data_IF_835580923189
#
_entry.id   IF_835580923189
#
_cell.length_a   1.000
_cell.length_b   1.000
_cell.length_c   1.000
_cell.angle_alpha   90.00
_cell.angle_beta   90.00
_cell.angle_gamma   90.00
#
_symmetry.space_group_name_H-M   'P 1'
#
loop_
_entity.id
_entity.type
_entity.pdbx_description
1 polymer ?
#
# COMPACT_ATOMS: atom_id res chain seq x y z
N UNK A 1 -36.09 -43.96 2.51
CA UNK A 1 -34.78 -42.95 3.19
C UNK A 1 -33.93 -42.59 1.86
N UNK A 2 -33.25 -43.69 1.31
CA UNK A 2 -32.64 -43.47 -0.15
C UNK A 2 -32.56 -42.33 -0.92
N UNK A 3 -33.85 -42.45 -1.22
CA UNK A 3 -34.45 -40.72 -2.12
C UNK A 3 -34.51 -39.62 -1.21
N UNK A 4 -34.82 -39.34 -0.31
CA UNK A 4 -34.42 -38.10 0.09
C UNK A 4 -33.67 -37.88 0.46
N UNK A 5 -32.45 -38.76 0.76
CA UNK A 5 -30.78 -38.25 1.23
C UNK A 5 -30.48 -37.94 -0.38
N UNK A 6 -30.84 -38.22 -1.44
CA UNK A 6 -29.95 -38.42 -2.55
C UNK A 6 -30.53 -36.56 -3.40
N UNK A 7 -32.17 -36.40 -3.44
CA UNK A 7 -32.18 -35.23 -3.31
C UNK A 7 -31.55 -34.11 -2.86
N UNK A 8 -31.57 -34.22 -1.34
CA UNK A 8 -30.95 -33.43 -0.64
C UNK A 8 -29.21 -32.94 -0.96
N UNK A 9 -29.29 -34.19 -1.41
CA UNK A 9 -27.27 -34.01 -1.88
C UNK A 9 -27.22 -33.41 -3.07
N UNK A 10 -28.09 -33.68 -3.96
CA UNK A 10 -28.25 -32.81 -5.43
C UNK A 10 -28.81 -31.42 -5.27
N UNK A 11 -29.34 -30.81 -4.38
CA UNK A 11 -29.69 -29.51 -4.11
C UNK A 11 -28.73 -29.16 -3.25
N UNK A 12 -27.58 -29.45 -2.50
CA UNK A 12 -26.48 -29.03 -1.49
C UNK A 12 -25.56 -28.67 -3.10
N UNK A 13 -25.41 -29.51 -3.43
CA UNK A 13 -24.51 -29.62 -4.74
C UNK A 13 -24.50 -28.27 -5.82
N UNK A 14 -25.72 -28.39 -6.22
CA UNK A 14 -26.47 -27.08 -6.85
C UNK A 14 -26.50 -25.77 -6.30
N UNK A 15 -26.88 -25.33 -5.32
CA UNK A 15 -26.36 -24.15 -4.28
C UNK A 15 -25.39 -23.87 -4.41
N UNK A 16 -24.37 -25.04 -4.08
CA UNK A 16 -22.59 -24.59 -3.85
C UNK A 16 -22.10 -24.14 -4.94
N UNK A 17 -22.34 -24.27 -6.18
CA UNK A 17 -22.00 -24.68 -7.66
C UNK A 17 -22.35 -23.41 -8.25
N UNK A 18 -23.87 -22.66 -7.89
CA UNK A 18 -24.61 -21.41 -8.41
C UNK A 18 -23.54 -20.11 -7.43
N UNK A 19 -23.72 -20.50 -6.28
CA UNK A 19 -22.85 -19.38 -5.09
C UNK A 19 -21.46 -19.69 -5.41
N UNK A 20 -20.74 -20.16 -6.26
CA UNK A 20 -19.29 -20.11 -6.39
C UNK A 20 -19.65 -19.29 -7.80
N UNK A 21 -20.19 -19.63 -8.58
CA UNK A 21 -19.92 -19.00 -9.72
C UNK A 21 -19.99 -17.70 -9.60
N UNK A 22 -21.36 -16.99 -9.11
CA UNK A 22 -21.87 -15.40 -8.83
C UNK A 22 -20.26 -14.62 -7.65
N UNK A 23 -19.82 -15.65 -7.43
CA UNK A 23 -18.52 -14.65 -6.68
C UNK A 23 -17.66 -14.81 -7.81
N UNK A 24 -16.72 -16.12 -8.08
CA UNK A 24 -16.08 -15.12 -9.37
C UNK A 24 -16.70 -14.32 -10.34
N UNK A 25 -17.48 -14.30 -11.02
CA UNK A 25 -17.85 -13.31 -11.43
C UNK A 25 -18.29 -11.92 -10.85
N UNK A 26 -18.31 -11.80 -9.72
CA UNK A 26 -18.64 -10.55 -8.63
C UNK A 26 -16.57 -9.73 -8.54
N UNK A 27 -15.59 -11.14 -8.26
CA UNK A 27 -14.08 -10.51 -8.58
C UNK A 27 -13.78 -10.22 -9.52
N UNK A 28 -14.25 -11.20 -10.98
CA UNK A 28 -14.21 -10.62 -11.69
C UNK A 28 -14.13 -9.08 -12.37
N UNK A 29 -15.57 -8.71 -12.19
CA UNK A 29 -16.65 -7.19 -12.44
C UNK A 29 -15.50 -6.23 -11.95
N UNK A 30 -15.22 -6.44 -10.77
CA UNK A 30 -14.36 -5.76 -9.50
C UNK A 30 -12.95 -5.63 -10.07
N UNK A 31 -12.39 -6.73 -10.63
CA UNK A 31 -10.62 -6.35 -11.10
C UNK A 31 -11.04 -5.51 -12.30
N UNK A 32 -11.98 -6.14 -13.15
CA UNK A 32 -11.94 -5.15 -14.49
C UNK A 32 -12.63 -3.57 -13.79
N UNK A 33 -13.26 -3.31 -13.41
CA UNK A 33 -13.42 -1.88 -12.59
C UNK A 33 -12.49 -1.15 -11.75
N UNK A 34 -11.26 -2.18 -11.13
CA UNK A 34 -10.21 -1.81 -10.75
C UNK A 34 -9.27 -1.25 -11.91
N UNK A 35 -8.74 -1.91 -12.98
CA UNK A 35 -8.30 -1.99 -13.97
C UNK A 35 -8.49 -1.01 -14.80
N UNK A 36 -9.64 -0.59 -14.75
CA UNK A 36 -10.39 0.98 -16.04
C UNK A 36 -10.13 2.26 -14.68
N UNK A 37 -10.06 1.88 -13.89
CA UNK A 37 -10.75 3.22 -13.08
C UNK A 37 -9.16 3.55 -11.50
N UNK A 38 -8.36 2.68 -11.65
CA UNK A 38 -7.29 2.98 -10.33
C UNK A 38 -6.56 3.77 -10.49
N UNK A 39 -6.70 4.53 -11.52
CA UNK A 39 -5.86 6.21 -12.21
C UNK A 39 -7.23 7.18 -12.02
N UNK A 40 -6.50 8.17 -13.05
CA UNK A 40 -7.28 9.57 -12.28
C UNK A 40 -8.56 9.63 -12.90
N UNK A 41 -9.02 8.75 -13.59
CA UNK A 41 -10.88 8.67 -14.20
C UNK A 41 -11.49 8.06 -13.03
N UNK A 42 -13.06 8.15 -13.36
CA UNK A 42 -14.00 8.50 -12.48
C UNK A 42 -15.14 6.85 -12.99
N UNK A 43 -15.73 6.31 -12.52
CA UNK A 43 -16.41 5.33 -12.70
C UNK A 43 -18.01 6.44 -13.09
N UNK A 44 -19.05 6.18 -13.56
CA UNK A 44 -20.73 6.92 -13.55
C UNK A 44 -21.27 6.50 -12.78
N UNK A 45 -22.33 7.24 -12.62
CA UNK A 45 -23.19 6.67 -11.14
C UNK A 45 -23.90 4.91 -11.66
N UNK A 46 -24.05 4.69 -12.38
CA UNK A 46 -24.66 3.52 -13.29
C UNK A 46 -23.30 2.21 -13.17
N UNK A 47 -22.45 2.85 -13.35
CA UNK A 47 -20.91 1.80 -13.18
C UNK A 47 -20.98 1.36 -11.41
N UNK A 48 -21.35 2.09 -11.14
CA UNK A 48 -20.80 2.34 -9.00
C UNK A 48 -21.95 1.38 -8.71
N UNK A 49 -23.43 1.86 -9.44
CA UNK A 49 -24.89 0.95 -8.86
C UNK A 49 -24.67 -0.70 -9.41
N UNK A 50 -24.47 -0.45 -10.79
CA UNK A 50 -24.17 -2.22 -11.25
C UNK A 50 -22.80 -3.47 -10.03
N UNK A 51 -21.70 -2.06 -9.85
CA UNK A 51 -20.74 -2.72 -8.73
C UNK A 51 -21.44 -3.17 -7.74
N UNK A 52 -22.20 -2.19 -7.27
CA UNK A 52 -22.88 -2.72 -5.62
C UNK A 52 -24.03 -3.66 -5.94
N UNK A 53 -25.34 -3.82 -7.06
CA UNK A 53 -25.71 -4.77 -7.30
C UNK A 53 -25.44 -6.58 -7.12
N UNK A 54 -26.99 -6.86 -6.42
CA UNK A 54 -26.25 -8.69 -6.36
C UNK A 54 -24.57 -8.86 -5.85
N UNK A 55 -24.47 -8.44 -4.91
CA UNK A 55 -23.03 -8.24 -4.01
C UNK A 55 -23.37 -9.56 -3.07
N UNK A 56 -22.59 -10.81 -3.32
CA UNK A 56 -22.51 -11.62 -2.32
C UNK A 56 -22.28 -11.38 -0.95
N UNK A 57 -22.73 -11.53 -0.03
CA UNK A 57 -22.57 -11.08 1.73
C UNK A 57 -20.81 -11.08 1.99
N UNK A 58 -20.34 -12.15 1.71
CA UNK A 58 -18.73 -12.12 1.92
C UNK A 58 -18.07 -11.41 1.14
N UNK A 59 -18.77 -10.67 0.28
CA UNK A 59 -17.82 -9.69 -0.75
C UNK A 59 -17.69 -8.27 -0.16
N UNK A 60 -18.92 -8.08 0.42
CA UNK A 60 -19.62 -6.63 0.60
C UNK A 60 -18.14 -5.81 1.06
N UNK A 61 -17.42 -6.03 2.22
CA UNK A 61 -16.59 -5.20 2.34
C UNK A 61 -15.79 -5.06 1.12
N UNK A 62 -15.13 -5.85 0.56
CA UNK A 62 -13.79 -6.55 -0.68
C UNK A 62 -14.51 -5.08 -1.66
N UNK A 63 -16.00 -5.53 -2.65
CA UNK A 63 -16.50 -4.42 -3.57
C UNK A 63 -16.37 -3.15 -2.70
N UNK A 64 -17.03 -2.61 -1.65
CA UNK A 64 -16.74 -1.11 -1.17
C UNK A 64 -15.30 -0.55 -0.96
N UNK A 65 -14.65 -1.40 -0.53
CA UNK A 65 -12.98 -1.12 -0.68
C UNK A 65 -12.72 -0.79 -2.44
N UNK A 66 -12.79 -1.69 -3.02
CA UNK A 66 -12.66 -1.60 -4.58
C UNK A 66 -13.53 -0.08 -4.89
N UNK A 67 -14.45 0.02 -4.63
CA UNK A 67 -15.22 1.38 -4.77
C UNK A 67 -14.72 2.99 -4.29
N UNK A 68 -14.24 2.68 -3.00
CA UNK A 68 -13.25 3.59 -2.59
C UNK A 68 -12.35 3.79 -3.46
N UNK A 69 -11.66 2.41 -3.64
CA UNK A 69 -10.23 3.13 -4.12
C UNK A 69 -10.13 3.64 -5.45
N UNK A 70 -11.39 3.38 -6.63
CA UNK A 70 -11.51 3.76 -8.03
C UNK A 70 -12.57 5.40 -7.93
N UNK A 71 -12.87 5.90 -6.99
CA UNK A 71 -13.77 7.11 -6.62
C UNK A 71 -12.69 7.78 -5.86
N UNK A 72 -13.07 9.57 -6.69
CA UNK A 72 -12.64 10.54 -5.78
C UNK A 72 -13.34 10.70 -4.42
N UNK A 73 -12.97 11.64 -3.47
CA UNK A 73 -13.76 11.64 -2.16
C UNK A 73 -13.87 10.63 -1.36
N UNK A 74 -13.18 9.94 -1.34
CA UNK A 74 -13.17 8.92 -1.07
C UNK A 74 -13.22 9.07 0.82
N UNK A 75 -13.12 7.57 1.70
CA UNK A 75 -12.90 7.88 2.74
C UNK A 75 -11.78 6.82 3.49
N UNK A 76 -10.83 6.19 2.10
CA UNK A 76 -9.54 5.67 2.83
C UNK A 76 -8.89 5.92 3.67
N UNK A 77 -8.75 7.23 4.10
CA UNK A 77 -7.76 7.56 5.27
C UNK A 77 -8.26 7.94 6.05
N UNK A 78 -9.73 7.32 6.44
CA UNK A 78 -10.65 6.97 7.65
C UNK A 78 -10.05 5.54 8.21
N UNK A 79 -10.43 5.71 9.66
CA UNK A 79 -10.01 4.21 10.49
C UNK A 79 -10.56 3.26 10.28
N UNK A 80 -12.16 3.30 9.05
CA UNK A 80 -12.60 1.94 8.69
C UNK A 80 -11.56 1.28 7.74
N UNK A 81 -10.78 1.89 6.86
CA UNK A 81 -10.02 1.38 5.80
C UNK A 81 -8.72 1.26 6.06
N UNK A 82 -8.34 2.01 7.16
CA UNK A 82 -6.83 2.04 7.74
C UNK A 82 -6.96 1.14 8.87
N UNK A 83 -7.78 0.47 9.05
CA UNK A 83 -7.93 -0.98 10.12
C UNK A 83 -7.61 -1.72 9.38
N UNK A 84 -6.77 -2.90 9.82
CA UNK A 84 -6.33 -4.32 9.95
C UNK A 84 -7.75 -4.85 9.41
N UNK A 85 -7.95 -5.65 8.41
CA UNK A 85 -9.41 -6.44 7.69
C UNK A 85 -8.45 -7.74 7.82
N UNK A 86 -9.89 -8.60 7.72
CA UNK A 86 -9.89 -9.75 8.21
C UNK A 86 -9.36 -10.64 6.99
N UNK A 87 -8.41 -12.26 6.99
CA UNK A 87 -7.78 -12.61 6.59
C UNK A 87 -8.39 -12.85 4.90
N UNK A 88 -9.45 -12.93 5.28
CA UNK A 88 -10.19 -13.96 4.16
C UNK A 88 -10.58 -12.44 2.86
N UNK A 89 -10.28 -11.27 3.48
CA UNK A 89 -11.24 -9.80 3.01
C UNK A 89 -9.63 -9.76 1.95
N UNK A 90 -8.80 -9.65 3.05
CA UNK A 90 -7.35 -9.37 2.11
C UNK A 90 -6.80 -10.17 1.19
N UNK A 91 -7.65 -11.47 0.99
CA UNK A 91 -7.41 -12.38 -0.01
C UNK A 91 -8.28 -12.62 -1.14
N UNK A 92 -9.32 -11.77 -0.90
CA UNK A 92 -10.39 -11.51 -1.60
C UNK A 92 -9.89 -10.33 -2.86
N UNK A 93 -9.10 -9.21 -1.61
CA UNK A 93 -8.45 -7.70 -2.40
C UNK A 93 -7.27 -8.46 -2.96
N UNK A 94 -6.32 -9.15 -2.71
CA UNK A 94 -5.09 -9.64 -3.25
C UNK A 94 -5.70 -9.98 -5.28
N UNK A 95 -6.61 -11.31 -5.12
CA UNK A 95 -7.47 -11.89 -6.07
C UNK A 95 -7.69 -10.73 -7.25
N UNK A 96 -8.19 -9.66 -6.81
CA UNK A 96 -8.93 -8.80 -7.83
C UNK A 96 -7.50 -7.94 -8.35
N UNK A 97 -6.53 -7.57 -7.78
CA UNK A 97 -5.32 -6.73 -7.94
C UNK A 97 -4.45 -8.16 -8.87
N UNK A 98 -4.79 -9.39 -8.57
CA UNK A 98 -4.10 -10.38 -9.68
C UNK A 98 -5.09 -10.50 -11.10
N UNK A 99 -6.18 -10.14 -11.02
CA UNK A 99 -7.37 -10.40 -12.37
C UNK A 99 -6.58 -8.77 -13.11
N UNK A 100 -6.60 -7.99 -12.22
CA UNK A 100 -5.69 -6.51 -13.02
C UNK A 100 -5.05 -6.55 -13.25
N UNK A 101 -3.78 -7.54 -13.13
CA UNK A 101 -2.89 -7.71 -13.45
C UNK A 101 -2.60 -8.59 -14.67
N UNK A 102 -3.50 -9.48 -14.59
CA UNK A 102 -3.98 -10.69 -15.81
C UNK A 102 -4.33 -9.83 -16.78
N UNK A 103 -5.43 -8.96 -16.45
CA UNK A 103 -6.03 -8.12 -17.63
C UNK A 103 -5.07 -7.68 -18.86
N UNK A 104 -3.52 -7.20 -18.53
CA UNK A 104 -2.79 -6.51 -19.01
C UNK A 104 -1.90 -7.33 -19.77
N UNK A 105 -1.91 -8.66 -19.13
CA UNK A 105 -0.72 -9.66 -19.85
C UNK A 105 -0.79 -9.86 -21.30
N UNK A 106 -0.24 -10.21 -22.24
CA UNK A 106 -0.44 -10.48 -22.97
C UNK A 106 -0.69 -12.10 -23.70
N UNK A 107 -0.43 -13.00 -22.31
CA UNK A 107 -0.97 -14.40 -22.44
C UNK A 107 -1.70 -14.44 -21.46
N UNK A 108 -2.87 -13.93 -21.54
CA UNK A 108 -4.08 -14.03 -20.20
C UNK A 108 -3.79 -15.72 -19.58
N UNK A 109 -4.25 -15.62 -18.79
CA UNK A 109 -5.00 -16.85 -17.85
C UNK A 109 -6.36 -16.87 -18.53
N UNK A 110 -7.17 -18.01 -18.05
CA UNK A 110 -8.69 -17.44 -17.99
C UNK A 110 -8.60 -16.92 -16.11
N UNK A 111 -9.39 -15.79 -15.90
CA UNK A 111 -9.74 -15.47 -15.00
C UNK A 111 -10.48 -16.71 -13.62
N UNK A 112 -11.56 -17.53 -13.92
CA UNK A 112 -12.32 -18.34 -13.10
C UNK A 112 -10.69 -19.28 -12.84
N UNK A 113 -10.10 -19.91 -13.40
CA UNK A 113 -8.60 -21.06 -13.11
C UNK A 113 -7.72 -19.95 -12.23
N UNK A 114 -7.70 -18.65 -12.53
CA UNK A 114 -6.04 -17.75 -12.12
C UNK A 114 -7.14 -17.57 -10.42
N UNK A 115 -9.04 -17.43 -10.04
CA UNK A 115 -9.33 -17.19 -8.54
C UNK A 115 -9.32 -18.60 -8.05
N UNK A 116 -9.35 -20.14 -8.85
CA UNK A 116 -9.52 -21.43 -8.14
C UNK A 116 -8.39 -21.47 -7.88
N UNK A 117 -7.25 -20.96 -8.74
CA UNK A 117 -5.60 -21.40 -8.05
C UNK A 117 -5.45 -20.56 -6.75
N UNK A 118 -5.67 -18.96 -6.92
CA UNK A 118 -5.17 -18.58 -5.80
C UNK A 118 -6.07 -18.60 -4.85
N UNK A 119 -7.41 -19.01 -4.86
CA UNK A 119 -8.45 -19.10 -3.74
C UNK A 119 -7.49 -20.51 -2.95
N UNK A 120 -6.79 -21.47 -3.30
CA UNK A 120 -6.50 -22.93 -2.98
C UNK A 120 -5.32 -22.70 -2.06
N UNK A 121 -4.33 -21.68 -3.09
CA UNK A 121 -3.02 -21.67 -2.65
C UNK A 121 -3.01 -20.54 -1.31
N UNK A 122 -2.03 -21.23 -0.36
CA UNK A 122 -1.85 -20.53 0.93
C UNK A 122 -0.58 -19.23 0.84
N UNK A 123 -1.40 -17.92 0.73
CA UNK A 123 -0.29 -16.81 0.19
C UNK A 123 0.09 -16.11 1.75
N UNK A 124 1.31 -15.47 1.74
CA UNK A 124 1.74 -15.42 2.56
C UNK A 124 0.78 -14.15 3.27
N UNK A 125 0.94 -13.79 4.97
CA UNK A 125 -0.11 -12.68 5.57
C UNK A 125 0.47 -11.77 5.25
N UNK A 126 1.52 -11.56 5.40
CA UNK A 126 2.40 -9.92 5.13
C UNK A 126 2.16 -9.46 3.48
N UNK A 127 2.13 -10.53 2.57
CA UNK A 127 1.83 -10.11 1.56
C UNK A 127 0.34 -9.78 0.83
N UNK A 128 -0.69 -10.25 1.66
CA UNK A 128 -1.60 -9.89 1.74
C UNK A 128 -2.11 -8.61 1.90
N UNK A 129 -1.43 -8.33 3.47
CA UNK A 129 -1.26 -6.92 3.96
C UNK A 129 -0.85 -5.95 3.05
N UNK A 130 0.34 -6.38 2.79
CA UNK A 130 1.31 -5.36 1.73
C UNK A 130 0.58 -4.91 0.79
N UNK A 131 -0.34 -5.82 -0.12
CA UNK A 131 -0.91 -5.79 -1.34
C UNK A 131 -2.21 -4.88 -0.80
N UNK A 132 -2.72 -5.14 0.62
CA UNK A 132 -3.87 -4.18 0.56
C UNK A 132 -3.34 -2.74 0.88
N UNK A 133 -2.85 -2.36 1.77
CA UNK A 133 -2.13 -0.71 1.58
C UNK A 133 -0.92 -0.47 0.82
N UNK A 134 -0.65 -0.98 -0.32
CA UNK A 134 -0.66 -0.70 -1.62
C UNK A 134 -1.35 -0.23 -2.40
N UNK A 135 -2.51 -1.12 -2.43
CA UNK A 135 -3.29 -0.75 -3.40
C UNK A 135 -4.10 0.32 -2.95
N UNK A 136 -4.43 0.77 -1.33
CA UNK A 136 -5.05 2.18 -0.84
C UNK A 136 -4.16 3.15 -1.05
N UNK A 137 -2.61 3.17 -0.60
CA UNK A 137 -1.93 4.50 -1.05
C UNK A 137 -2.06 4.92 -2.20
N UNK A 138 -1.88 3.64 -3.08
CA UNK A 138 -1.94 3.98 -4.71
C UNK A 138 -3.20 4.81 -5.39
N UNK A 139 -4.29 4.35 -4.80
CA UNK A 139 -5.70 5.14 -4.70
C UNK A 139 -5.38 6.55 -3.97
N UNK A 140 -5.29 6.27 -3.02
CA UNK A 140 -5.12 8.07 -2.70
C UNK A 140 -4.05 9.00 -2.89
N UNK A 141 -3.13 8.52 -3.82
CA UNK A 141 -2.21 9.14 -4.62
C UNK A 141 -2.98 9.35 -5.68
N UNK A 142 -3.78 8.56 -6.64
CA UNK A 142 -4.26 8.44 -7.94
C UNK A 142 -5.73 9.88 -7.44
N UNK A 143 -6.72 9.62 -6.48
CA UNK A 143 -7.39 10.09 -6.48
C UNK A 143 -7.81 11.40 -5.93
N UNK A 144 -7.24 11.44 -4.44
CA UNK A 144 -7.14 12.62 -3.50
C UNK A 144 -5.82 13.98 -4.36
N UNK A 145 -6.35 14.27 -5.33
CA UNK A 145 -5.52 14.91 -5.70
C UNK A 145 -6.23 16.84 -5.86
N UNK A 146 -5.59 17.94 -5.25
CA UNK A 146 -3.82 17.66 -5.31
C UNK A 146 -3.36 17.18 -3.99
N UNK A 147 -2.24 16.45 -4.31
CA UNK A 147 -1.54 15.50 -2.81
C UNK A 147 -1.50 16.68 -1.81
N UNK A 148 -2.49 15.98 -0.65
CA UNK A 148 -2.11 16.60 0.69
C UNK A 148 -2.74 16.06 1.56
N UNK A 149 -1.72 15.24 2.79
CA UNK A 149 -2.03 14.54 4.18
C UNK A 149 -1.71 15.59 5.05
N UNK A 150 -1.07 17.39 4.99
CA UNK A 150 -0.91 17.54 6.13
C UNK A 150 -1.40 17.64 7.54
N UNK A 151 -2.97 16.83 7.19
CA UNK A 151 -3.64 17.36 8.08
C UNK A 151 -4.05 15.70 8.54
N UNK A 152 -3.58 14.84 7.75
CA UNK A 152 -3.46 13.12 8.35
C UNK A 152 -2.71 13.16 9.82
N UNK A 153 -3.22 12.53 10.46
CA UNK A 153 -2.71 11.64 11.51
C UNK A 153 -2.78 10.48 12.01
N UNK A 154 -2.25 9.33 11.32
CA UNK A 154 -2.28 7.94 11.68
C UNK A 154 -1.92 7.72 13.10
N UNK A 155 -3.17 7.08 13.68
CA UNK A 155 -3.26 6.86 14.97
C UNK A 155 -2.71 5.43 15.02
N UNK A 156 -1.32 5.01 15.17
CA UNK A 156 -1.31 3.37 14.66
C UNK A 156 -1.76 2.23 15.66
N UNK A 157 -1.79 2.69 17.14
CA UNK A 157 -2.93 1.99 17.87
C UNK A 157 -3.98 1.83 17.93
N UNK A 158 -4.99 2.48 16.80
CA UNK A 158 -6.26 2.06 16.64
C UNK A 158 -6.69 1.48 15.82
N UNK A 159 -5.64 0.95 14.76
CA UNK A 159 -5.86 0.26 13.54
C UNK A 159 -5.81 -1.41 13.79
N UNK A 160 -5.70 -2.33 15.09
CA UNK A 160 -5.85 -3.31 15.24
C UNK A 160 -4.89 -4.32 14.31
N UNK A 161 -3.46 -3.78 13.94
CA UNK A 161 -2.59 -4.41 13.62
C UNK A 161 -2.27 -5.74 14.17
N UNK A 162 -1.99 -6.93 13.38
CA UNK A 162 -1.98 -8.38 14.42
C UNK A 162 -0.50 -8.14 15.14
N UNK A 163 0.68 -7.40 14.22
CA UNK A 163 1.63 -7.35 14.98
C UNK A 163 2.86 -5.85 14.62
N UNK A 164 3.98 -5.42 14.68
CA UNK A 164 4.84 -4.64 14.60
C UNK A 164 5.30 -4.76 12.89
N UNK A 165 5.35 -6.06 12.54
CA UNK A 165 5.38 -6.03 10.70
C UNK A 165 4.19 -5.43 10.02
N UNK A 166 3.10 -6.05 10.33
CA UNK A 166 2.19 -5.24 10.05
C UNK A 166 1.74 -3.63 10.18
N UNK A 167 1.93 -3.07 11.03
CA UNK A 167 2.42 -1.49 11.32
C UNK A 167 3.36 -1.17 10.67
N UNK A 168 4.77 -1.88 10.41
CA UNK A 168 5.66 -1.56 9.79
C UNK A 168 5.09 -1.37 7.70
N UNK A 169 4.33 -2.46 7.29
CA UNK A 169 3.90 -2.82 6.06
C UNK A 169 3.03 -0.90 5.82
N UNK A 170 2.07 -0.64 6.59
CA UNK A 170 1.15 0.49 6.16
C UNK A 170 2.22 1.51 6.98
N UNK A 171 3.31 1.71 7.15
CA UNK A 171 3.49 3.04 7.69
C UNK A 171 4.42 3.05 5.95
N UNK A 172 5.11 2.03 5.73
CA UNK A 172 6.41 2.38 4.83
C UNK A 172 5.67 2.04 3.61
N UNK A 173 4.69 1.71 2.91
CA UNK A 173 3.57 1.94 2.12
C UNK A 173 3.23 3.24 1.64
N UNK A 174 2.89 3.94 2.72
CA UNK A 174 2.66 5.35 2.88
C UNK A 174 3.53 6.73 2.53
N UNK A 175 4.58 5.48 3.27
CA UNK A 175 6.10 7.01 2.92
C UNK A 175 6.74 6.65 1.73
N UNK A 176 6.30 5.52 0.98
CA UNK A 176 6.76 5.00 -0.49
C UNK A 176 5.55 6.04 -1.31
N UNK A 177 4.51 6.27 -1.12
CA UNK A 177 3.67 7.17 -1.89
C UNK A 177 4.05 8.70 -1.40
N UNK A 178 4.21 9.36 -0.20
CA UNK A 178 4.79 10.11 -0.04
C UNK A 178 6.47 10.88 -1.00
N UNK A 179 7.27 9.70 -0.90
CA UNK A 179 8.85 9.83 -1.67
C UNK A 179 8.24 9.90 -3.16
N UNK A 180 7.38 9.58 -4.03
CA UNK A 180 7.06 9.17 -5.38
C UNK A 180 7.03 10.82 -5.01
N UNK A 181 6.03 11.22 -5.00
CA UNK A 181 5.35 12.94 -4.82
C UNK A 181 6.74 13.96 -4.80
N UNK A 182 7.83 13.18 -4.45
CA UNK A 182 9.36 14.18 -4.54
C UNK A 182 10.08 13.94 -5.54
N UNK A 183 9.95 12.70 -5.49
CA UNK A 183 11.10 11.94 -6.43
C UNK A 183 11.47 12.55 -7.88
N UNK A 184 9.92 12.74 -9.00
CA UNK A 184 10.49 13.42 -10.00
C UNK A 184 10.95 14.68 -9.85
N UNK A 185 10.56 15.40 -8.84
CA UNK A 185 11.50 16.77 -8.49
C UNK A 185 12.54 16.69 -8.41
N UNK A 186 13.38 15.77 -7.36
CA UNK A 186 14.74 15.47 -7.29
C UNK A 186 15.48 14.93 -8.38
N UNK A 187 14.85 13.78 -9.27
CA UNK A 187 15.80 12.90 -10.29
C UNK A 187 15.47 13.41 -11.04
N UNK A 188 14.53 13.53 -11.85
CA UNK A 188 14.13 13.86 -13.03
C UNK A 188 14.35 15.30 -13.95
N UNK A 189 14.04 16.27 -13.04
CA UNK A 189 14.15 17.43 -13.45
C UNK A 189 15.94 17.98 -12.64
N UNK A 190 16.28 18.49 -13.94
CA UNK A 190 17.57 19.08 -14.13
C UNK A 190 18.07 20.28 -14.51
N UNK A 191 18.55 21.15 -13.40
CA UNK A 191 18.86 21.10 -11.91
C UNK A 191 17.54 20.38 -11.35
N UNK A 192 17.76 19.50 -10.02
CA UNK A 192 16.77 19.15 -9.17
C UNK A 192 15.74 20.25 -8.56
N UNK A 193 14.54 20.07 -9.00
CA UNK A 193 13.46 21.13 -8.55
C UNK A 193 13.17 21.13 -6.90
N UNK A 194 14.10 21.61 -6.07
CA UNK A 194 13.92 21.46 -4.64
C UNK A 194 12.96 22.08 -3.79
N UNK A 195 12.46 23.33 -4.45
CA UNK A 195 12.00 23.92 -4.21
C UNK A 195 9.93 23.40 -4.24
N UNK A 196 9.41 22.80 -5.42
CA UNK A 196 8.54 22.44 -5.20
C UNK A 196 8.56 20.58 -4.34
N UNK A 197 9.93 20.25 -3.88
CA UNK A 197 9.79 18.81 -3.77
C UNK A 197 9.79 18.94 -2.06
N UNK A 198 10.35 20.18 -1.82
CA UNK A 198 10.20 21.11 -0.50
C UNK A 198 8.63 21.51 0.20
N UNK A 199 7.88 21.94 -0.81
CA UNK A 199 6.42 22.21 -0.62
C UNK A 199 5.43 20.88 -0.45
N UNK A 200 5.90 20.13 -1.28
CA UNK A 200 5.36 18.64 -1.26
C UNK A 200 5.62 17.82 0.40
N UNK A 201 6.60 17.71 0.51
CA UNK A 201 7.46 17.72 1.95
C UNK A 201 6.08 17.95 3.32
N UNK A 202 5.84 18.99 2.78
CA UNK A 202 5.48 19.98 3.67
C UNK A 202 3.63 19.28 3.95
N UNK A 203 4.03 18.79 3.06
CA UNK A 203 2.27 17.90 3.05
C UNK A 203 1.94 16.22 3.46
N UNK A 204 3.48 16.10 3.67
CA UNK A 204 3.41 14.78 4.29
C UNK A 204 2.58 14.55 5.61
N UNK A 205 1.99 13.28 6.13
CA UNK A 205 1.07 13.07 7.33
C UNK A 205 2.03 13.12 8.38
N UNK A 206 1.38 13.17 9.61
CA UNK A 206 1.84 12.70 11.31
C UNK A 206 1.64 11.06 11.34
N UNK A 207 2.48 10.70 12.23
CA UNK A 207 2.40 9.35 12.91
C UNK A 207 2.57 9.27 14.66
N UNK A 208 0.78 8.99 15.10
CA UNK A 208 0.68 9.17 16.50
C UNK A 208 0.99 10.34 16.99
N UNK A 209 0.68 11.45 16.60
CA UNK A 209 1.25 13.14 16.57
C UNK A 209 2.57 13.80 16.07
N UNK A 210 3.19 12.79 15.75
CA UNK A 210 4.60 13.12 15.45
C UNK A 210 4.71 13.17 13.96
N UNK A 211 6.32 14.04 13.32
CA UNK A 211 6.25 14.53 11.85
C UNK A 211 6.38 12.72 11.64
N UNK A 212 6.60 12.61 9.96
CA UNK A 212 6.46 11.02 9.74
C UNK A 212 7.84 10.78 10.01
N UNK A 213 9.32 11.56 9.95
CA UNK A 213 10.20 11.16 9.78
C UNK A 213 10.85 10.77 10.97
N UNK A 214 10.12 11.05 12.19
CA UNK A 214 10.12 10.39 13.44
C UNK A 214 9.35 8.99 14.08
N UNK A 215 8.97 8.13 12.81
CA UNK A 215 8.45 7.18 12.94
C UNK A 215 9.90 6.29 13.14
N UNK A 216 10.00 5.73 14.08
CA UNK A 216 11.34 4.49 14.60
C UNK A 216 10.88 2.99 14.73
N UNK A 217 9.65 2.93 14.71
CA UNK A 217 9.11 1.88 14.87
C UNK A 217 8.98 0.45 13.58
N UNK A 218 10.49 0.69 13.34
CA UNK A 218 11.16 -0.55 12.06
C UNK A 218 11.84 -1.47 12.57
N UNK A 219 12.15 -1.78 13.54
CA UNK A 219 12.65 -3.06 14.16
C UNK A 219 11.98 -4.46 14.07
N UNK A 220 10.69 -4.57 13.16
CA UNK A 220 9.87 -5.26 13.05
C UNK A 220 10.64 -6.44 12.07
N UNK A 221 10.18 -7.79 12.34
CA UNK A 221 10.48 -9.25 11.50
C UNK A 221 10.54 -8.83 9.90
N UNK A 222 12.16 -8.95 9.28
CA UNK A 222 11.90 -8.58 7.41
C UNK A 222 11.34 -10.13 7.14
N UNK A 223 10.62 -10.19 6.06
CA UNK A 223 10.35 -11.21 5.02
C UNK A 223 10.65 -10.77 3.62
N UNK A 224 10.49 -11.62 3.17
CA UNK A 224 10.86 -12.01 1.40
C UNK A 224 9.45 -12.22 0.60
N UNK A 225 9.73 -10.91 -0.67
CA UNK A 225 8.46 -10.97 -1.17
C UNK A 225 8.53 -10.70 -2.63
N UNK A 226 7.99 -10.84 -4.10
CA UNK A 226 8.39 -10.34 -5.16
C UNK A 226 7.89 -9.01 -5.01
N UNK A 227 8.58 -7.87 -4.84
CA UNK A 227 8.79 -6.44 -5.02
C UNK A 227 8.17 -5.69 -6.00
N UNK A 228 8.96 -6.26 -6.65
CA UNK A 228 9.13 -5.63 -8.13
C UNK A 228 9.09 -6.53 -9.24
N UNK A 229 7.97 -6.72 -10.18
CA UNK A 229 7.96 -7.90 -11.40
C UNK A 229 8.79 -8.14 -11.97
N UNK A 230 9.53 -8.97 -12.28
CA UNK A 230 10.97 -9.68 -12.65
C UNK A 230 12.08 -9.89 -12.05
N UNK A 231 12.17 -9.00 -11.09
CA UNK A 231 13.38 -9.05 -9.97
C UNK A 231 13.19 -10.43 -9.17
N UNK A 232 12.27 -11.50 -9.09
CA UNK A 232 12.81 -12.11 -7.96
C UNK A 232 12.09 -11.81 -6.66
N UNK A 233 12.18 -12.65 -5.76
CA UNK A 233 12.51 -12.64 -4.46
C UNK A 233 13.10 -11.50 -3.41
N UNK A 234 12.65 -10.49 -2.99
CA UNK A 234 13.61 -9.42 -2.46
C UNK A 234 13.22 -9.05 -0.33
N UNK A 235 13.97 -9.16 -0.18
CA UNK A 235 14.08 -8.28 1.24
C UNK A 235 13.27 -7.29 1.35
N UNK A 236 12.16 -7.34 2.32
CA UNK A 236 11.16 -6.54 2.44
C UNK A 236 11.45 -5.30 2.67
N UNK A 237 12.56 -5.20 4.02
CA UNK A 237 13.14 -4.14 4.67
C UNK A 237 13.81 -3.55 3.81
N UNK A 238 15.20 -4.36 3.01
CA UNK A 238 16.24 -3.85 2.20
C UNK A 238 15.09 -2.52 0.94
N UNK A 239 14.47 -3.07 0.22
CA UNK A 239 13.73 -2.14 -0.56
C UNK A 239 13.01 -1.38 -0.05
N UNK A 240 11.74 -1.07 1.17
CA UNK A 240 11.42 -0.57 1.73
C UNK A 240 12.03 0.91 2.86
N UNK A 241 13.02 0.43 3.19
CA UNK A 241 13.55 1.35 4.04
C UNK A 241 14.74 1.82 3.34
N UNK A 242 15.08 1.23 1.98
CA UNK A 242 16.15 2.02 0.88
C UNK A 242 15.13 3.19 0.83
N UNK A 243 13.74 3.07 0.00
CA UNK A 243 13.10 3.99 -0.15
C UNK A 243 12.68 5.07 0.71
N UNK A 244 12.49 4.88 2.35
CA UNK A 244 12.51 5.74 3.55
C UNK A 244 13.62 6.50 3.92
N UNK A 245 14.90 5.83 3.32
CA UNK A 245 16.00 6.74 3.51
C UNK A 245 16.19 7.77 2.34
N UNK A 246 15.85 7.55 1.04
CA UNK A 246 15.41 8.34 -0.28
C UNK A 246 14.62 9.15 -0.15
N UNK A 247 13.73 9.40 0.58
CA UNK A 247 13.07 10.20 1.25
C UNK A 247 13.39 11.37 2.08
N UNK A 248 14.12 10.67 3.39
CA UNK A 248 14.78 11.51 3.92
C UNK A 248 15.69 12.10 3.76
N UNK A 249 16.92 11.69 2.61
CA UNK A 249 17.99 12.38 1.90
C UNK A 249 17.48 13.42 1.31
N UNK A 250 16.21 13.41 0.26
CA UNK A 250 15.50 14.11 -0.42
C UNK A 250 15.09 15.25 0.20
N UNK A 251 14.62 15.02 1.65
CA UNK A 251 13.88 16.19 2.52
C UNK A 251 15.08 17.09 3.26
N UNK A 252 16.18 16.08 3.49
CA UNK A 252 17.30 17.18 4.03
C UNK A 252 18.15 18.05 3.07
N UNK A 253 18.39 17.59 1.73
CA UNK A 253 18.67 18.01 0.82
C UNK A 253 17.85 19.33 0.38
N UNK A 254 16.50 19.85 0.20
CA UNK A 254 15.43 20.45 0.03
C UNK A 254 15.56 21.32 1.37
N UNK A 255 15.66 20.74 2.77
CA UNK A 255 15.96 21.78 4.24
C UNK A 255 17.40 22.62 3.89
N UNK A 256 18.43 22.38 3.50
CA UNK A 256 19.75 22.76 2.99
C UNK A 256 19.32 23.36 1.65
N UNK A 257 18.75 23.65 0.80
CA UNK A 257 18.45 24.52 -0.28
C UNK A 257 17.72 25.86 -0.30
N UNK A 258 16.74 25.23 0.48
CA UNK A 258 15.22 26.36 0.93
C UNK A 258 15.44 27.29 1.94
N UNK A 259 16.43 27.11 2.57
CA UNK A 259 16.91 27.79 3.70
C UNK A 259 16.14 27.40 4.86
N UNK A 260 15.86 26.19 5.26
CA UNK A 260 15.14 25.59 6.35
C UNK A 260 15.85 25.90 7.69
N UNK A 261 15.03 25.79 9.00
CA UNK A 261 15.87 26.49 10.41
C UNK A 261 16.82 25.32 10.37
N UNK A 262 17.95 25.51 11.19
CA UNK A 262 18.93 24.42 11.92
C UNK A 262 17.79 23.52 12.71
N UNK A 263 17.34 24.14 13.91
CA UNK A 263 16.44 23.28 14.59
C UNK A 263 15.47 22.22 13.53
N UNK A 264 15.07 22.55 12.58
CA UNK A 264 14.29 21.03 11.53
C UNK A 264 15.62 20.14 11.12
N UNK A 265 16.57 21.23 10.50
CA UNK A 265 17.54 19.63 10.30
C UNK A 265 18.34 19.09 11.19
N UNK A 266 18.18 19.64 12.14
CA UNK A 266 18.92 18.82 13.34
C UNK A 266 17.75 17.90 14.13
N UNK A 267 16.48 17.95 14.12
CA UNK A 267 15.53 17.10 14.31
C UNK A 267 15.20 16.09 13.30
N UNK A 268 15.48 16.15 11.94
CA UNK A 268 15.54 15.64 10.97
C UNK A 268 16.36 14.68 10.92
N UNK A 269 17.59 15.04 11.13
CA UNK A 269 19.17 14.08 11.26
C UNK A 269 19.07 13.31 12.59
N UNK A 270 19.01 13.56 14.13
CA UNK A 270 19.12 13.02 15.03
C UNK A 270 17.32 12.15 15.23
N UNK A 271 16.43 12.88 14.64
CA UNK A 271 15.33 12.48 15.38
C UNK A 271 14.47 11.24 14.39
N UNK A 272 15.41 11.02 12.97
CA UNK A 272 14.97 9.97 12.12
C UNK A 272 15.68 8.76 11.91
N UNK A 273 15.37 7.79 11.83
CA UNK A 273 16.43 6.66 11.32
C UNK A 273 17.65 6.86 10.60
N UNK A 274 17.78 8.18 10.17
CA UNK A 274 18.93 8.70 9.68
C UNK A 274 20.22 8.48 10.53
N UNK A 275 20.50 8.34 12.21
CA UNK A 275 21.09 8.32 12.52
C UNK A 275 21.35 6.81 13.39
N UNK A 276 19.67 5.82 12.97
CA UNK A 276 20.03 4.78 13.18
C UNK A 276 20.77 3.78 12.67
N UNK A 277 22.45 3.18 13.07
CA UNK A 277 23.36 2.58 12.46
C UNK A 277 23.24 0.96 12.04
N UNK A 278 22.18 0.51 12.77
CA UNK A 278 21.61 -0.94 12.92
C UNK A 278 20.49 -1.16 11.71
N UNK A 279 20.23 0.01 10.75
CA UNK A 279 19.01 -0.04 9.95
C UNK A 279 20.01 0.20 8.85
N UNK A 280 21.34 0.36 8.45
CA UNK A 280 21.72 0.91 7.16
C UNK A 280 22.49 -0.10 6.76
N UNK A 281 22.23 -1.37 7.14
CA UNK A 281 22.41 -2.83 6.40
C UNK A 281 21.32 -2.85 5.27
N UNK A 282 19.88 -1.96 5.33
CA UNK A 282 18.71 -1.86 4.58
C UNK A 282 18.84 -0.74 3.49
N UNK A 283 19.97 0.26 3.32
CA UNK A 283 20.09 1.24 2.46
C UNK A 283 21.13 1.14 1.90
N UNK A 284 21.03 1.55 0.86
CA UNK A 284 22.70 1.76 -0.61
C UNK A 284 22.79 2.27 0.08
N UNK A 285 22.47 3.92 0.97
CA UNK A 285 23.09 5.25 1.21
C UNK A 285 24.17 4.97 2.70
N UNK A 286 24.66 3.56 3.20
CA UNK A 286 25.29 3.15 4.18
C UNK A 286 26.50 4.77 4.25
N UNK A 287 27.75 4.63 3.28
CA UNK A 287 28.08 5.34 3.26
C UNK A 287 28.31 6.87 3.48
N UNK A 288 27.04 7.21 2.99
CA UNK A 288 26.68 8.76 2.74
C UNK A 288 25.70 8.60 4.51
N UNK A 289 25.71 7.95 4.77
CA UNK A 289 24.99 7.82 6.32
C UNK A 289 26.02 8.04 7.30
N UNK A 290 27.24 7.33 6.96
CA UNK A 290 28.34 6.99 8.04
C UNK A 290 29.46 8.65 7.89
N UNK A 291 29.48 9.19 6.43
CA UNK A 291 30.06 10.15 6.83
C UNK A 291 28.99 11.50 7.21
N UNK A 292 28.05 11.36 7.14
CA UNK A 292 27.12 12.17 7.87
C UNK A 292 27.41 12.11 9.61
N UNK A 293 27.20 10.97 10.10
CA UNK A 293 27.59 11.14 11.67
C UNK A 293 28.63 10.59 12.04
N UNK A 294 30.21 10.81 10.95
CA UNK A 294 31.16 10.81 11.62
C UNK A 294 31.42 11.40 12.60
N UNK A 295 31.99 10.79 14.19
CA UNK A 295 31.88 11.38 14.78
C UNK A 295 33.58 12.38 14.19
N UNK A 296 34.05 13.24 14.81
CA UNK A 296 35.35 13.94 15.18
C UNK A 296 35.65 13.36 16.30
N UNK A 297 36.68 12.46 15.92
CA UNK A 297 37.54 12.35 16.82
C UNK A 297 38.26 13.41 17.31
N UNK A 298 37.81 14.34 17.80
CA UNK A 298 39.04 15.64 18.72
C UNK A 298 40.43 14.66 19.08
N UNK A 299 41.12 14.89 18.64
CA UNK A 299 42.44 14.79 19.49
C UNK A 299 43.02 15.89 20.31
#
# INVERSE_FOLDING_TARGET
>A
MKKTTLTLLATCLTLLTFGQVTENQKLIELGKAYKDFMFRNEPTKDILKDLTADVPTNLRTTTYFIIQTITTKNKLLTKTYLSRLDDQILKQIYIIRAINLNLRNENQIDNNKLIDSLSNTDIPNYELVDNYYGMLFTAVGNKNQPFNLSKTNFIMKDYNFKDDTEKGIMFLRCIDLCGKTIWGFMNVVKPPNTSKAFDNIKKFPKFNGQAYYQYTDLYFTDFEMNIVKDKGIQSYKSYYLDKYYEALLSHLICLNKEGGPEKEKNDLLLGSILKERNLYKYTKHKETLEDIFKEDKRE
#
